data_IF_746621478916
#
_entry.id   IF_746621478916
#
_cell.length_a   1.000
_cell.length_b   1.000
_cell.length_c   1.000
_cell.angle_alpha   90.00
_cell.angle_beta   90.00
_cell.angle_gamma   90.00
#
_symmetry.space_group_name_H-M   'P 1'
#
loop_
_entity.id
_entity.type
_entity.pdbx_description
1 polymer ?
#
# COMPACT_ATOMS: atom_id res chain seq x y z
N UNK A 1 -1.46 4.38 -40.63
CA UNK A 1 -1.66 5.64 -40.91
C UNK A 1 -0.67 6.44 -41.08
N UNK A 2 0.26 6.92 -42.14
CA UNK A 2 1.47 7.29 -41.98
C UNK A 2 1.50 8.89 -41.45
N UNK A 3 2.17 9.41 -40.48
CA UNK A 3 1.72 10.38 -40.18
C UNK A 3 3.32 11.51 -40.42
N UNK A 4 3.93 12.35 -40.19
CA UNK A 4 4.74 13.39 -40.77
C UNK A 4 4.69 14.00 -39.42
N UNK A 5 6.16 14.09 -38.83
CA UNK A 5 6.52 15.28 -37.69
C UNK A 5 7.99 15.46 -37.43
N UNK A 6 8.22 16.97 -37.50
CA UNK A 6 9.62 17.32 -37.70
C UNK A 6 9.99 16.91 -39.07
N UNK A 7 9.71 17.12 -40.22
CA UNK A 7 9.53 16.62 -41.08
C UNK A 7 10.31 15.10 -41.87
N UNK A 8 9.97 14.20 -40.69
CA UNK A 8 10.32 12.60 -40.95
C UNK A 8 8.69 12.22 -40.86
N UNK A 9 9.06 11.37 -41.72
CA UNK A 9 7.63 9.81 -41.91
C UNK A 9 7.79 8.87 -41.04
N UNK A 10 6.87 8.75 -40.37
CA UNK A 10 6.55 7.61 -39.09
C UNK A 10 4.79 6.48 -39.67
N UNK A 11 5.00 5.74 -39.94
CA UNK A 11 4.17 4.50 -40.06
C UNK A 11 3.84 4.21 -38.84
N UNK A 12 2.05 4.45 -38.46
CA UNK A 12 1.52 4.14 -37.03
C UNK A 12 1.13 2.60 -36.87
N UNK A 13 1.51 1.65 -35.88
CA UNK A 13 1.44 -0.03 -36.13
C UNK A 13 -0.20 0.27 -35.20
N UNK A 14 -0.41 1.02 -33.91
CA UNK A 14 -0.96 0.90 -32.85
C UNK A 14 -0.91 2.45 -31.90
N UNK A 15 -1.37 2.88 -31.25
CA UNK A 15 -1.52 3.92 -30.50
C UNK A 15 -0.30 3.92 -29.59
N UNK A 16 0.56 2.52 -29.40
CA UNK A 16 1.72 2.76 -28.37
C UNK A 16 2.72 2.72 -29.24
N UNK A 17 3.28 2.76 -30.27
CA UNK A 17 4.82 2.54 -31.01
C UNK A 17 4.25 2.93 -32.60
N UNK A 18 5.35 3.91 -33.10
CA UNK A 18 5.74 4.21 -34.52
C UNK A 18 6.80 3.94 -34.90
N UNK A 19 6.97 3.13 -36.04
CA UNK A 19 8.45 3.17 -37.13
C UNK A 19 8.31 3.91 -37.79
N UNK A 20 10.15 4.84 -37.56
CA UNK A 20 10.43 5.50 -38.24
C UNK A 20 10.80 4.84 -39.74
N UNK A 21 10.25 5.08 -40.79
CA UNK A 21 10.99 4.96 -42.49
C UNK A 21 11.67 5.98 -42.63
N UNK A 22 13.15 5.36 -43.10
CA UNK A 22 13.99 6.04 -43.80
C UNK A 22 13.83 5.88 -44.97
N UNK A 23 13.60 6.52 -46.04
CA UNK A 23 13.92 6.43 -47.48
C UNK A 23 15.55 6.00 -47.72
N UNK A 24 15.70 4.66 -48.43
CA UNK A 24 17.05 4.46 -48.63
C UNK A 24 18.67 5.39 -49.14
N UNK A 25 19.66 5.11 -48.53
CA UNK A 25 20.86 4.97 -49.23
C UNK A 25 21.76 4.10 -47.95
N UNK A 26 22.26 3.13 -48.80
CA UNK A 26 23.77 2.80 -48.66
C UNK A 26 24.86 3.53 -47.44
N UNK A 27 25.02 2.23 -47.20
CA UNK A 27 26.46 1.64 -46.19
C UNK A 27 26.39 2.00 -44.74
N UNK A 28 26.76 1.08 -43.60
CA UNK A 28 27.39 1.29 -42.64
C UNK A 28 26.76 1.36 -41.39
N UNK A 29 27.24 -0.30 -40.70
CA UNK A 29 26.98 -0.03 -39.21
C UNK A 29 25.77 0.45 -38.43
N UNK A 30 24.90 -0.70 -38.14
CA UNK A 30 23.37 -0.34 -37.24
C UNK A 30 24.09 -0.26 -36.34
N UNK A 31 24.94 0.70 -35.21
CA UNK A 31 25.41 0.69 -33.87
C UNK A 31 23.83 0.21 -32.89
N UNK A 32 23.67 -1.14 -32.85
CA UNK A 32 22.66 -1.38 -32.12
C UNK A 32 23.14 -1.12 -30.40
N UNK A 33 22.45 0.26 -30.41
CA UNK A 33 22.44 0.90 -28.88
C UNK A 33 21.37 -0.34 -28.14
N UNK A 34 21.95 -0.76 -27.28
CA UNK A 34 21.23 -1.82 -26.67
C UNK A 34 20.38 -1.26 -25.66
N UNK A 35 19.48 -1.05 -25.71
CA UNK A 35 18.45 -0.20 -24.79
C UNK A 35 18.34 -1.20 -24.00
N UNK A 36 18.59 -1.50 -22.93
CA UNK A 36 18.39 -2.66 -22.10
C UNK A 36 17.44 -2.70 -20.90
N UNK A 37 16.49 -3.26 -21.66
CA UNK A 37 14.86 -2.90 -20.85
C UNK A 37 15.63 -4.90 -19.48
N UNK A 38 16.06 -4.16 -18.72
CA UNK A 38 16.09 -5.09 -17.65
C UNK A 38 15.69 -5.14 -16.35
N UNK A 39 14.11 -5.54 -16.43
CA UNK A 39 13.80 -5.05 -15.13
C UNK A 39 14.45 -5.76 -14.27
N UNK A 40 15.51 -4.74 -13.36
CA UNK A 40 15.68 -5.05 -11.78
C UNK A 40 15.05 -4.57 -10.86
N UNK A 41 14.25 -5.35 -9.83
CA UNK A 41 13.65 -5.04 -9.00
C UNK A 41 14.39 -3.58 -7.90
N UNK A 42 15.43 -3.55 -7.96
CA UNK A 42 16.07 -2.82 -7.41
C UNK A 42 15.72 -1.34 -7.89
N UNK A 43 16.15 -1.49 -9.51
CA UNK A 43 16.15 -0.22 -10.35
C UNK A 43 14.95 0.42 -10.05
N UNK A 44 13.23 -0.37 -10.27
CA UNK A 44 12.00 -0.04 -9.74
C UNK A 44 12.10 0.47 -8.38
N UNK A 45 12.60 -0.68 -6.82
CA UNK A 45 12.52 0.44 -6.19
C UNK A 45 13.37 1.80 -5.72
N UNK A 46 14.34 2.21 -6.39
CA UNK A 46 15.22 3.30 -6.43
C UNK A 46 14.19 4.07 -7.21
N UNK A 47 13.75 3.92 -8.10
CA UNK A 47 12.80 4.49 -9.12
C UNK A 47 11.43 5.42 -8.61
N UNK A 48 10.80 4.25 -6.99
CA UNK A 48 9.99 4.49 -6.22
C UNK A 48 10.48 5.64 -4.71
N UNK A 49 11.44 5.55 -4.51
CA UNK A 49 12.64 5.81 -3.99
C UNK A 49 12.80 7.45 -4.52
N UNK A 50 12.99 7.62 -5.30
CA UNK A 50 13.30 9.01 -6.02
C UNK A 50 12.23 10.11 -6.23
N UNK A 51 10.80 9.06 -6.50
CA UNK A 51 9.73 9.47 -6.03
C UNK A 51 8.94 10.75 -4.96
N UNK A 52 9.42 9.39 -3.90
CA UNK A 52 8.89 9.70 -2.28
C UNK A 52 10.26 11.18 -2.18
N UNK A 53 11.01 10.78 -2.65
CA UNK A 53 12.50 12.27 -2.20
C UNK A 53 12.60 13.18 -2.40
N UNK A 54 11.14 13.20 -3.87
CA UNK A 54 11.20 14.35 -5.40
C UNK A 54 12.77 14.55 -5.87
N UNK A 55 13.70 13.64 -5.66
CA UNK A 55 14.71 13.54 -6.30
C UNK A 55 15.07 13.09 -7.83
N UNK A 56 15.53 14.02 -8.71
CA UNK A 56 15.62 13.45 -10.16
C UNK A 56 16.99 12.51 -10.60
N UNK A 57 17.85 12.92 -10.14
CA UNK A 57 19.29 12.23 -9.66
C UNK A 57 19.42 11.52 -9.07
N UNK A 58 20.54 10.11 -9.15
CA UNK A 58 21.36 9.29 -8.16
C UNK A 58 21.91 9.98 -6.88
N UNK A 59 22.54 11.10 -7.55
CA UNK A 59 23.49 11.95 -6.68
C UNK A 59 22.52 12.53 -5.69
N UNK A 60 21.69 13.34 -5.79
CA UNK A 60 20.34 13.67 -4.99
C UNK A 60 19.90 12.76 -3.91
N UNK A 61 19.64 11.20 -4.59
CA UNK A 61 19.23 10.21 -3.79
C UNK A 61 20.38 10.04 -2.58
N UNK A 62 21.54 9.93 -3.28
CA UNK A 62 22.63 9.65 -2.17
C UNK A 62 22.98 10.30 -0.77
N UNK A 63 22.77 11.78 -1.51
CA UNK A 63 22.65 13.08 -0.54
C UNK A 63 21.62 12.56 1.03
N UNK A 64 20.25 12.36 0.41
CA UNK A 64 19.46 12.14 0.85
C UNK A 64 19.42 11.16 1.83
N UNK A 65 20.06 9.82 1.88
CA UNK A 65 20.18 8.39 2.24
C UNK A 65 21.91 8.52 3.02
N UNK A 66 22.20 9.68 2.77
CA UNK A 66 23.48 9.09 3.45
C UNK A 66 24.58 8.44 3.06
N UNK A 67 24.34 7.96 1.48
CA UNK A 67 25.59 6.96 1.01
C UNK A 67 26.06 7.52 -0.16
N UNK A 68 27.38 7.06 -0.77
CA UNK A 68 28.04 7.19 -1.80
C UNK A 68 27.45 7.23 -3.28
N UNK A 69 27.66 8.16 -3.95
CA UNK A 69 26.92 7.26 -5.29
C UNK A 69 27.29 5.89 -5.96
N UNK A 70 28.47 5.52 -5.48
CA UNK A 70 29.02 4.09 -5.80
C UNK A 70 28.24 2.73 -5.27
N UNK A 71 27.88 3.44 -3.50
CA UNK A 71 26.76 2.13 -3.46
C UNK A 71 25.85 2.26 -3.93
N UNK A 72 24.84 3.35 -4.57
CA UNK A 72 23.69 3.07 -5.38
C UNK A 72 24.30 2.17 -7.06
N UNK A 73 25.05 2.85 -7.12
CA UNK A 73 25.29 1.95 -8.68
C UNK A 73 25.61 0.52 -7.99
N UNK A 74 26.55 0.10 -7.05
CA UNK A 74 26.84 -0.96 -6.65
C UNK A 74 25.12 -2.06 -6.33
N UNK A 75 24.34 -1.37 -5.87
CA UNK A 75 22.90 -2.10 -5.38
C UNK A 75 22.13 -2.31 -6.82
N UNK A 76 22.29 -1.27 -7.70
CA UNK A 76 21.57 -1.53 -8.93
C UNK A 76 22.25 -2.72 -9.73
N UNK A 77 23.93 -2.59 -9.96
CA UNK A 77 24.37 -3.88 -10.38
C UNK A 77 24.50 -4.92 -9.47
N UNK A 78 24.12 -5.43 -8.21
CA UNK A 78 23.77 -6.62 -7.38
C UNK A 78 22.31 -6.85 -7.91
N UNK A 79 21.23 -6.12 -8.16
CA UNK A 79 19.55 -6.28 -7.50
C UNK A 79 19.28 -6.26 -6.10
N UNK A 80 19.82 -5.73 -5.33
CA UNK A 80 19.81 -5.95 -3.89
C UNK A 80 20.06 -4.56 -3.57
N UNK A 81 18.83 -4.36 -2.64
CA UNK A 81 18.67 -2.74 -1.93
C UNK A 81 19.08 -3.62 -0.53
N UNK A 82 19.52 -3.25 0.46
CA UNK A 82 19.66 -3.12 2.02
C UNK A 82 18.07 -2.64 2.70
N UNK A 83 17.71 -3.66 3.14
CA UNK A 83 15.97 -3.62 3.76
C UNK A 83 15.89 -2.18 4.75
N UNK A 84 17.10 -2.26 5.44
CA UNK A 84 17.06 -0.82 6.54
C UNK A 84 16.85 0.47 6.08
N UNK A 85 17.62 0.50 4.68
CA UNK A 85 17.49 2.10 4.01
C UNK A 85 15.97 1.96 3.58
N UNK A 86 15.22 1.20 3.41
CA UNK A 86 13.64 1.06 2.12
C UNK A 86 13.18 1.66 3.58
N UNK A 87 13.01 0.49 5.11
CA UNK A 87 12.28 0.98 6.28
C UNK A 87 12.35 2.50 6.88
N UNK A 88 14.04 2.90 6.57
CA UNK A 88 14.06 3.86 7.25
C UNK A 88 13.33 5.41 6.76
N UNK A 89 13.29 5.22 5.06
CA UNK A 89 12.73 6.36 3.95
C UNK A 89 11.37 5.90 4.13
N UNK A 90 10.56 4.61 4.09
CA UNK A 90 9.39 4.51 4.05
C UNK A 90 8.85 5.14 5.64
N UNK A 91 9.52 5.20 6.76
CA UNK A 91 9.17 5.78 8.25
C UNK A 91 9.38 7.21 8.40
N UNK A 92 10.40 7.53 7.65
CA UNK A 92 10.19 9.13 7.40
C UNK A 92 9.38 10.27 6.37
N UNK A 93 9.11 9.22 5.61
CA UNK A 93 7.58 9.44 4.63
C UNK A 93 6.06 9.02 4.55
N UNK A 94 6.14 8.09 5.57
CA UNK A 94 4.75 7.74 5.73
C UNK A 94 4.40 6.85 4.80
N UNK A 95 5.47 6.34 3.94
CA UNK A 95 4.95 5.29 2.73
C UNK A 95 5.18 3.78 2.95
N UNK A 96 3.75 3.36 2.02
CA UNK A 96 3.64 1.65 2.15
C UNK A 96 4.93 1.07 2.14
N UNK A 97 5.28 -0.27 2.48
CA UNK A 97 6.63 -0.95 1.97
C UNK A 97 5.79 -1.68 0.38
N UNK A 98 4.55 -1.98 0.84
CA UNK A 98 4.49 -3.30 -0.29
C UNK A 98 3.87 -1.87 -1.77
N UNK A 99 3.69 -1.00 -1.64
CA UNK A 99 3.80 -0.05 -2.66
C UNK A 99 5.29 0.09 -3.13
N UNK A 100 6.38 0.32 -1.95
CA UNK A 100 7.80 0.35 -2.51
C UNK A 100 8.24 -1.08 -3.22
N UNK A 101 8.23 -1.90 -2.94
CA UNK A 101 8.49 -3.69 -3.23
C UNK A 101 7.57 -3.80 -4.64
N UNK A 102 6.54 -4.09 -4.02
CA UNK A 102 5.29 -4.36 -4.98
C UNK A 102 5.13 -3.46 -5.56
N UNK A 103 4.76 -2.19 -6.04
CA UNK A 103 4.17 -1.36 -6.74
C UNK A 103 2.83 -1.43 -6.96
N UNK A 104 1.83 -2.09 -5.71
CA UNK A 104 0.70 -2.46 -5.31
C UNK A 104 0.27 -1.31 -4.16
N UNK A 105 -1.12 -1.27 -4.75
CA UNK A 105 -2.12 -0.07 -3.14
C UNK A 105 -1.38 1.42 -3.20
N UNK A 106 -1.94 2.09 -2.32
CA UNK A 106 -1.51 3.07 -2.16
C UNK A 106 0.11 3.87 -1.55
N UNK A 107 0.54 4.48 -1.62
CA UNK A 107 1.57 4.81 -1.51
C UNK A 107 2.16 5.30 -0.39
N UNK A 108 1.16 6.09 -0.31
CA UNK A 108 1.33 6.72 1.72
C UNK A 108 0.37 5.63 2.81
N UNK A 109 1.18 5.17 3.54
CA UNK A 109 0.74 4.64 4.90
C UNK A 109 -0.57 5.52 4.96
N UNK A 110 -2.23 5.46 4.82
CA UNK A 110 -2.82 5.85 5.59
C UNK A 110 -2.30 5.31 7.11
N UNK A 111 -2.84 6.73 7.74
CA UNK A 111 -2.45 5.90 9.25
C UNK A 111 -3.07 4.85 9.30
N UNK A 112 -2.73 3.82 10.17
CA UNK A 112 -3.47 2.53 9.45
C UNK A 112 -4.57 2.71 10.49
N UNK A 113 -5.65 2.06 9.68
CA UNK A 113 -6.94 2.28 9.96
C UNK A 113 -7.29 1.84 10.87
N UNK A 114 -6.80 2.43 12.32
CA UNK A 114 -6.38 2.20 13.52
C UNK A 114 -8.03 1.62 14.04
N UNK A 115 -8.68 0.42 13.46
CA UNK A 115 -9.75 0.25 14.43
C UNK A 115 -11.29 1.50 13.96
N UNK A 116 -10.68 2.31 13.18
CA UNK A 116 -11.66 3.65 13.25
C UNK A 116 -12.67 3.64 12.28
N UNK A 117 -12.13 2.68 11.08
CA UNK A 117 -12.80 2.45 9.88
C UNK A 117 -14.28 0.97 9.84
N UNK A 118 -14.38 -0.03 10.90
CA UNK A 118 -14.85 -0.96 11.47
C UNK A 118 -15.78 -0.25 12.75
N UNK A 119 -15.48 1.02 13.53
CA UNK A 119 -16.46 1.80 14.63
C UNK A 119 -16.72 2.80 13.78
N UNK A 120 -17.66 2.81 12.68
CA UNK A 120 -18.26 4.27 12.26
C UNK A 120 -18.25 5.33 12.96
N UNK A 121 -17.82 6.12 12.94
CA UNK A 121 -17.73 7.61 13.51
C UNK A 121 -18.95 7.78 14.76
N UNK A 122 -18.45 7.42 15.64
CA UNK A 122 -19.21 6.90 16.82
C UNK A 122 -19.71 8.18 16.94
N UNK A 123 -21.36 7.89 17.24
CA UNK A 123 -22.30 9.05 17.50
C UNK A 123 -22.02 10.01 18.88
N UNK A 124 -22.67 10.98 18.83
CA UNK A 124 -22.21 12.29 20.21
C UNK A 124 -22.21 11.65 21.23
N UNK A 125 -23.41 10.43 21.64
CA UNK A 125 -23.63 10.15 22.45
C UNK A 125 -22.52 8.74 22.92
N UNK A 126 -22.10 8.15 21.84
CA UNK A 126 -21.23 7.26 22.23
C UNK A 126 -19.75 7.65 22.62
N UNK A 127 -19.90 9.08 22.36
CA UNK A 127 -17.99 9.93 22.86
C UNK A 127 -18.45 10.45 24.12
N UNK A 128 -19.94 10.78 24.25
CA UNK A 128 -19.83 11.08 25.78
C UNK A 128 -19.94 10.40 26.75
N UNK A 129 -20.60 9.17 25.95
CA UNK A 129 -20.00 7.64 27.14
C UNK A 129 -18.56 7.47 27.83
N UNK A 130 -17.71 7.13 26.66
CA UNK A 130 -16.23 7.31 26.35
C UNK A 130 -15.75 7.99 27.42
N UNK A 131 -15.95 9.68 27.11
CA UNK A 131 -15.36 10.42 28.14
C UNK A 131 -16.07 10.66 29.37
N UNK A 132 -17.69 9.77 29.85
CA UNK A 132 -17.41 9.80 31.20
C UNK A 132 -17.19 8.66 31.66
N UNK A 133 -16.93 7.29 30.97
CA UNK A 133 -16.18 6.15 31.61
C UNK A 133 -14.49 6.55 31.90
N UNK A 134 -13.71 7.60 30.98
CA UNK A 134 -12.57 8.12 31.61
C UNK A 134 -12.53 8.87 32.62
N UNK A 135 -13.25 9.51 33.22
CA UNK A 135 -13.45 10.86 34.60
C UNK A 135 -13.48 10.00 35.50
N UNK A 136 -14.11 8.42 35.28
CA UNK A 136 -14.34 7.63 36.37
C UNK A 136 -13.24 6.83 36.77
N UNK A 137 -12.97 6.39 38.33
CA UNK A 137 -11.91 5.72 38.49
C UNK A 137 -11.60 4.13 38.58
N UNK A 138 -10.57 3.98 38.61
CA UNK A 138 -10.33 2.57 37.84
C UNK A 138 -11.15 1.41 38.49
N UNK A 139 -11.27 1.57 39.94
CA UNK A 139 -12.30 1.06 40.80
C UNK A 139 -13.78 0.96 40.10
N UNK A 140 -14.41 2.32 39.57
CA UNK A 140 -15.74 2.62 39.00
C UNK A 140 -15.60 1.69 37.91
N UNK A 141 -15.00 2.01 36.64
CA UNK A 141 -14.49 1.86 35.83
C UNK A 141 -14.59 -0.19 35.50
N UNK A 142 -13.91 -0.68 36.34
CA UNK A 142 -14.59 -2.42 36.37
C UNK A 142 -15.40 -2.75 36.62
N UNK A 143 -15.98 -2.08 37.59
CA UNK A 143 -18.01 -2.36 37.75
C UNK A 143 -18.65 -2.15 36.82
N UNK A 144 -18.39 -1.06 35.97
CA UNK A 144 -19.36 -0.94 34.72
C UNK A 144 -18.67 -1.80 33.89
N UNK A 145 -16.98 -2.33 33.75
CA UNK A 145 -16.71 -3.29 32.66
C UNK A 145 -17.49 -4.95 32.94
N UNK A 146 -17.80 -5.00 34.07
CA UNK A 146 -17.41 -6.60 34.50
C UNK A 146 -19.83 -6.50 34.41
N UNK A 147 -20.26 -5.47 34.95
CA UNK A 147 -21.50 -5.01 34.59
C UNK A 147 -22.12 -5.76 33.27
N UNK A 148 -21.26 -5.11 31.91
CA UNK A 148 -21.35 -4.70 30.66
C UNK A 148 -21.22 -6.44 30.23
N UNK A 149 -20.26 -6.66 30.72
CA UNK A 149 -19.99 -8.42 30.49
C UNK A 149 -20.68 -9.11 30.90
N UNK A 150 -21.28 -9.53 32.06
CA UNK A 150 -22.45 -9.95 32.60
C UNK A 150 -23.39 -9.98 31.73
N UNK A 151 -24.48 -8.26 31.29
CA UNK A 151 -24.99 -8.42 30.53
C UNK A 151 -25.15 -8.95 28.84
N UNK A 152 -23.73 -9.08 28.69
CA UNK A 152 -23.77 -9.61 27.20
C UNK A 152 -23.40 -11.25 27.33
N UNK A 153 -22.78 -12.12 28.39
CA UNK A 153 -23.55 -13.09 28.64
C UNK A 153 -24.95 -13.81 28.39
N UNK A 154 -25.20 -13.10 29.46
CA UNK A 154 -26.89 -12.83 29.78
C UNK A 154 -27.23 -13.19 28.66
N UNK A 155 -27.37 -12.32 27.93
CA UNK A 155 -28.24 -12.18 26.00
C UNK A 155 -28.00 -13.31 25.31
N UNK A 156 -26.76 -13.80 25.30
CA UNK A 156 -25.65 -15.06 24.90
C UNK A 156 -26.85 -16.38 25.54
N UNK A 157 -26.55 -16.77 26.64
CA UNK A 157 -27.51 -17.75 27.09
C UNK A 157 -29.09 -17.47 26.65
N UNK A 158 -29.72 -16.39 26.66
CA UNK A 158 -30.97 -16.25 26.93
C UNK A 158 -31.10 -16.55 25.26
N UNK A 159 -30.43 -16.35 24.24
CA UNK A 159 -30.76 -16.95 22.78
C UNK A 159 -30.52 -18.31 22.69
N UNK A 160 -29.59 -18.57 23.28
CA UNK A 160 -29.25 -20.06 23.06
C UNK A 160 -31.00 -20.92 24.10
N UNK A 161 -31.00 -20.67 25.37
CA UNK A 161 -32.50 -21.19 25.96
C UNK A 161 -33.68 -20.95 24.57
N UNK A 162 -34.00 -19.49 24.00
CA UNK A 162 -34.54 -19.73 23.17
C UNK A 162 -34.43 -21.04 21.76
N UNK A 163 -33.46 -20.72 21.42
CA UNK A 163 -33.02 -21.92 20.29
C UNK A 163 -33.40 -23.28 20.82
N UNK A 164 -32.76 -23.97 22.17
CA UNK A 164 -33.67 -24.97 22.34
C UNK A 164 -34.79 -25.03 22.82
N UNK A 165 -35.60 -24.53 22.86
CA UNK A 165 -37.10 -24.52 23.42
C UNK A 165 -37.70 -24.28 21.99
N UNK A 166 -37.22 -23.82 20.85
CA UNK A 166 -37.53 -24.05 19.68
C UNK A 166 -37.43 -25.30 19.18
N UNK A 167 -36.51 -26.00 19.13
CA UNK A 167 -35.88 -27.79 18.75
C UNK A 167 -36.89 -28.48 19.63
N UNK A 168 -37.04 -28.55 20.93
CA UNK A 168 -37.78 -29.35 21.58
C UNK A 168 -39.21 -29.09 21.02
N UNK A 169 -40.23 -28.07 20.77
CA UNK A 169 -41.56 -27.59 20.81
C UNK A 169 -41.76 -28.37 19.34
N UNK A 170 -40.69 -28.06 18.31
CA UNK A 170 -40.36 -28.76 17.20
C UNK A 170 -40.56 -30.52 16.73
N UNK A 171 -39.84 -30.92 17.90
CA UNK A 171 -39.34 -32.41 17.87
C UNK A 171 -40.33 -33.00 18.22
N UNK A 172 -41.60 -32.18 19.47
CA UNK A 172 -42.99 -32.57 20.10
C UNK A 172 -43.89 -32.65 19.27
N UNK A 173 -44.14 -31.56 18.23
CA UNK A 173 -44.89 -31.80 17.46
C UNK A 173 -44.75 -32.65 16.29
N UNK A 174 -43.49 -33.84 15.88
CA UNK A 174 -43.41 -34.74 14.94
C UNK A 174 -43.65 -35.73 16.25
N UNK A 175 -44.28 -35.97 16.81
CA UNK A 175 -44.53 -36.95 17.84
C UNK A 175 -46.34 -37.19 18.05
#
# INVERSE_FOLDING_TARGET
MVFCFDGKCYISITKKYSIRVNSAKKHNNVKLEKFKLSSSKSIEILGRLKKITRVKTDSGLSEILGVSPQTLSSWKGRDRIPYSVCMELASAHGVSLDWLFGGQGPMLLQPPATVVETVGRLSEHERKMVLMFRTLKRSDQRVVYKVAEEKQQLYLLLRQVEELSARLEYDAARL
#
